data_IF_629656220763
#
_entry.id   IF_629656220763
#
_cell.length_a   1.000
_cell.length_b   1.000
_cell.length_c   1.000
_cell.angle_alpha   90.00
_cell.angle_beta   90.00
_cell.angle_gamma   90.00
#
_symmetry.space_group_name_H-M   'P 1'
#
loop_
_entity.id
_entity.type
_entity.pdbx_description
1 polymer ?
#
# COMPACT_ATOMS: atom_id res chain seq x y z
N UNK A 1 44.06 61.49 -28.78
CA UNK A 1 44.42 62.14 -30.04
C UNK A 1 43.18 62.00 -31.11
N UNK A 2 42.07 63.34 -31.12
CA UNK A 2 41.59 63.87 -32.23
C UNK A 2 42.36 64.51 -32.95
N UNK A 3 42.15 64.91 -34.36
CA UNK A 3 40.88 65.59 -34.62
C UNK A 3 40.11 65.00 -35.83
N UNK A 4 38.84 65.25 -36.03
CA UNK A 4 38.16 66.61 -36.37
C UNK A 4 38.01 66.82 -37.77
N UNK A 5 36.67 66.98 -38.32
CA UNK A 5 36.20 67.91 -39.23
C UNK A 5 35.49 67.68 -39.98
N UNK A 6 34.04 67.69 -39.72
CA UNK A 6 33.14 68.91 -40.46
C UNK A 6 32.71 68.76 -41.59
N UNK A 7 32.07 69.46 -42.66
CA UNK A 7 30.50 70.23 -42.55
C UNK A 7 29.65 70.12 -43.25
N UNK A 8 28.24 70.63 -42.32
CA UNK A 8 26.90 72.02 -43.60
C UNK A 8 26.16 70.50 -44.16
N UNK A 9 24.64 71.04 -43.98
CA UNK A 9 24.02 72.05 -44.00
C UNK A 9 22.97 72.16 -44.06
N UNK A 10 21.72 72.16 -43.33
CA UNK A 10 20.28 72.58 -43.54
C UNK A 10 19.66 72.73 -44.86
N UNK A 11 18.43 73.03 -44.70
CA UNK A 11 17.23 73.46 -44.31
C UNK A 11 15.69 73.28 -44.18
N UNK A 12 15.57 73.87 -43.05
CA UNK A 12 13.71 73.75 -42.60
C UNK A 12 12.88 74.01 -43.99
N UNK A 13 11.99 73.49 -44.71
CA UNK A 13 10.75 74.34 -44.70
C UNK A 13 9.54 73.53 -43.99
N UNK A 14 8.69 74.55 -43.38
CA UNK A 14 7.37 74.92 -42.36
C UNK A 14 6.57 74.88 -44.07
N UNK A 15 5.58 74.09 -43.82
CA UNK A 15 4.28 74.32 -44.85
C UNK A 15 3.19 73.89 -43.20
N UNK A 16 2.58 75.07 -42.68
CA UNK A 16 1.37 74.90 -41.70
C UNK A 16 0.09 75.18 -43.22
N UNK A 17 -0.78 73.98 -43.06
CA UNK A 17 -2.29 74.51 -43.15
C UNK A 17 -3.14 72.83 -42.81
N UNK A 18 -4.28 73.54 -42.48
CA UNK A 18 -5.33 73.14 -42.37
C UNK A 18 -5.76 71.72 -41.82
N UNK A 19 -6.10 71.62 -40.28
CA UNK A 19 -7.25 70.60 -39.95
C UNK A 19 -8.34 70.76 -40.39
N UNK A 20 -8.76 69.08 -40.77
CA UNK A 20 -9.84 68.53 -41.21
C UNK A 20 -10.04 67.30 -39.93
N UNK A 21 -11.09 68.32 -38.86
CA UNK A 21 -11.45 67.31 -38.00
C UNK A 21 -12.56 66.55 -38.24
N UNK A 22 -12.10 65.16 -38.48
CA UNK A 22 -12.87 63.80 -38.90
C UNK A 22 -13.41 63.75 -37.36
N UNK A 23 -14.42 63.41 -36.89
CA UNK A 23 -15.18 62.82 -35.77
C UNK A 23 -14.49 61.20 -35.72
N UNK A 24 -13.18 60.96 -35.42
CA UNK A 24 -12.98 59.33 -34.84
C UNK A 24 -13.85 58.94 -33.92
N UNK A 25 -15.52 57.86 -34.21
CA UNK A 25 -16.00 57.48 -33.80
C UNK A 25 -14.87 56.51 -33.22
N UNK A 26 -15.10 56.59 -31.93
CA UNK A 26 -14.22 55.43 -31.20
C UNK A 26 -15.12 54.73 -30.43
N UNK A 27 -15.60 53.49 -31.26
CA UNK A 27 -16.03 52.27 -30.70
C UNK A 27 -15.18 51.24 -30.07
N UNK A 28 -15.27 51.58 -28.48
CA UNK A 28 -14.56 50.64 -27.86
C UNK A 28 -15.86 49.68 -27.47
N UNK A 29 -15.75 48.37 -27.70
CA UNK A 29 -16.30 46.90 -27.21
C UNK A 29 -15.68 45.70 -27.91
N UNK A 30 -14.83 45.40 -27.49
CA UNK A 30 -14.46 43.48 -27.38
C UNK A 30 -14.29 43.17 -28.27
N UNK A 31 -13.85 42.20 -29.23
CA UNK A 31 -13.37 41.49 -29.83
C UNK A 31 -12.09 40.64 -29.34
N UNK A 32 -12.19 39.25 -28.39
CA UNK A 32 -11.65 38.22 -28.40
C UNK A 32 -10.30 38.48 -27.50
N UNK A 33 -10.30 38.93 -26.21
CA UNK A 33 -9.54 37.64 -25.69
C UNK A 33 -10.53 36.59 -24.94
N UNK A 34 -11.01 35.75 -25.46
CA UNK A 34 -11.19 34.72 -24.71
C UNK A 34 -9.92 34.17 -24.08
N UNK A 35 -10.02 34.61 -22.44
CA UNK A 35 -9.42 33.99 -21.83
C UNK A 35 -9.40 32.62 -21.35
N UNK A 36 -8.30 32.08 -22.34
CA UNK A 36 -8.10 30.44 -21.43
C UNK A 36 -7.47 30.35 -20.41
N UNK A 37 -8.47 31.37 -19.40
CA UNK A 37 -8.05 31.17 -17.81
C UNK A 37 -8.88 29.67 -17.89
N UNK A 38 -7.74 28.63 -17.42
CA UNK A 38 -7.43 27.80 -16.89
C UNK A 38 -8.81 27.21 -16.10
N UNK A 39 -9.73 27.20 -16.59
CA UNK A 39 -11.27 26.52 -15.53
C UNK A 39 -10.39 24.60 -15.94
N UNK A 40 -9.58 24.35 -15.38
CA UNK A 40 -9.25 23.00 -14.85
C UNK A 40 -10.12 22.99 -13.81
N UNK A 41 -11.92 22.16 -14.69
CA UNK A 41 -12.51 21.69 -14.03
C UNK A 41 -11.96 20.94 -13.05
N UNK A 42 -12.39 20.97 -11.79
CA UNK A 42 -12.14 19.88 -10.74
C UNK A 42 -12.73 18.73 -11.01
N UNK A 43 -12.29 17.75 -11.36
CA UNK A 43 -13.08 16.87 -11.71
C UNK A 43 -14.58 16.08 -11.00
N UNK A 44 -15.27 16.64 -10.91
CA UNK A 44 -16.87 16.83 -10.30
C UNK A 44 -17.19 15.12 -10.10
N UNK A 45 -16.83 14.31 -8.93
CA UNK A 45 -17.37 13.16 -8.92
C UNK A 45 -18.92 12.74 -9.11
N UNK A 46 -19.45 11.80 -9.91
CA UNK A 46 -20.75 11.87 -10.09
C UNK A 46 -21.37 11.41 -8.72
N UNK A 47 -22.46 11.22 -8.95
CA UNK A 47 -23.17 11.06 -7.53
C UNK A 47 -22.69 9.19 -7.29
N UNK A 48 -22.59 8.35 -7.90
CA UNK A 48 -22.35 7.17 -8.16
C UNK A 48 -20.91 6.71 -7.45
N UNK A 49 -19.90 8.13 -8.39
CA UNK A 49 -18.28 7.83 -7.94
C UNK A 49 -18.32 8.54 -6.27
N UNK A 50 -18.92 9.46 -6.38
CA UNK A 50 -19.02 9.58 -4.58
C UNK A 50 -19.69 8.53 -3.57
N UNK A 51 -20.42 7.86 -3.97
CA UNK A 51 -21.19 6.78 -3.38
C UNK A 51 -20.22 5.96 -3.15
N UNK A 52 -19.37 4.87 -3.79
CA UNK A 52 -17.85 4.46 -4.29
C UNK A 52 -16.52 4.80 -3.26
N UNK A 53 -16.77 6.21 -3.38
CA UNK A 53 -15.42 6.96 -2.31
C UNK A 53 -16.04 6.38 -1.26
N UNK A 54 -17.32 7.06 -0.77
CA UNK A 54 -17.65 6.66 0.78
C UNK A 54 -17.55 5.96 1.38
N UNK A 55 -18.41 4.26 0.44
CA UNK A 55 -18.03 2.93 0.42
C UNK A 55 -16.68 2.56 1.12
N UNK A 56 -16.16 3.05 0.08
CA UNK A 56 -14.33 2.47 -0.16
C UNK A 56 -13.19 3.07 1.25
N UNK A 57 -13.98 4.14 2.15
CA UNK A 57 -13.02 4.02 3.44
C UNK A 57 -13.76 3.24 4.76
N UNK A 58 -14.37 2.67 4.21
CA UNK A 58 -15.26 1.36 5.40
C UNK A 58 -15.12 -0.08 4.98
N UNK A 59 -14.58 -0.12 3.48
CA UNK A 59 -15.07 -1.54 2.86
C UNK A 59 -13.55 -2.14 3.75
N UNK A 60 -13.35 -2.69 4.76
CA UNK A 60 -12.16 -3.51 5.65
C UNK A 60 -12.50 -5.02 5.55
N UNK A 61 -12.13 -6.13 5.44
CA UNK A 61 -11.92 -7.33 5.81
C UNK A 61 -12.54 -7.39 6.59
N UNK A 62 -14.30 -7.79 6.53
CA UNK A 62 -15.43 -8.07 7.93
C UNK A 62 -14.89 -9.41 7.91
N UNK A 63 -13.79 -9.95 9.60
CA UNK A 63 -14.14 -10.97 10.00
C UNK A 63 -16.01 -11.64 10.08
N UNK A 64 -16.09 -12.69 9.66
CA UNK A 64 -17.20 -13.59 9.47
C UNK A 64 -17.29 -14.40 10.91
N UNK A 65 -18.25 -13.28 11.64
CA UNK A 65 -18.74 -12.92 13.26
C UNK A 65 -17.22 -14.06 14.15
N UNK A 66 -16.90 -12.67 15.21
CA UNK A 66 -16.41 -12.52 16.11
C UNK A 66 -14.68 -13.34 16.04
N UNK A 67 -14.22 -12.94 15.03
CA UNK A 67 -12.87 -13.58 15.20
C UNK A 67 -11.92 -12.28 15.92
N UNK A 68 -10.73 -12.73 16.74
CA UNK A 68 -9.83 -11.55 17.50
C UNK A 68 -9.07 -11.04 16.64
N UNK A 69 -8.43 -10.05 16.70
CA UNK A 69 -8.14 -8.97 15.78
C UNK A 69 -7.07 -8.00 16.08
N UNK A 70 -7.46 -7.38 17.43
CA UNK A 70 -7.13 -6.55 18.12
C UNK A 70 -6.32 -6.94 19.10
N UNK A 71 -5.28 -6.25 19.60
CA UNK A 71 -4.23 -6.55 21.04
C UNK A 71 -5.55 -6.88 21.83
N UNK A 72 -6.96 -6.21 22.55
CA UNK A 72 -7.74 -6.64 23.48
C UNK A 72 -8.50 -7.96 23.01
N UNK A 73 -8.77 -8.32 22.28
CA UNK A 73 -8.74 -9.35 21.69
C UNK A 73 -8.13 -10.69 22.18
N UNK A 74 -6.86 -10.42 22.34
CA UNK A 74 -5.71 -11.46 22.99
C UNK A 74 -5.17 -11.10 24.21
N UNK A 75 -5.69 -11.12 25.14
CA UNK A 75 -5.31 -10.57 26.44
C UNK A 75 -4.01 -11.39 27.02
N UNK A 76 -4.11 -12.81 26.58
CA UNK A 76 -3.22 -13.64 27.21
C UNK A 76 -3.32 -14.50 26.14
N UNK A 77 -1.30 -14.98 26.18
CA UNK A 77 -1.07 -15.65 24.75
C UNK A 77 -1.24 -17.21 24.46
N UNK A 78 -1.20 -17.62 26.04
CA UNK A 78 -2.35 -19.26 25.92
C UNK A 78 -3.35 -18.96 25.54
N UNK A 79 -4.53 -18.18 25.23
CA UNK A 79 -5.59 -18.06 24.91
C UNK A 79 -5.14 -18.08 23.06
N UNK A 80 -4.29 -18.39 22.45
CA UNK A 80 -4.31 -17.89 20.76
C UNK A 80 -4.69 -19.02 20.37
N UNK A 81 -6.06 -18.92 19.89
CA UNK A 81 -6.40 -19.93 18.61
C UNK A 81 -6.39 -18.90 17.25
N UNK A 82 -6.33 -19.76 16.42
CA UNK A 82 -6.39 -19.09 14.72
C UNK A 82 -7.66 -19.13 14.46
N UNK A 83 -8.34 -17.98 14.17
CA UNK A 83 -9.94 -17.62 13.54
C UNK A 83 -10.07 -18.67 12.68
N UNK A 84 -11.06 -19.74 12.79
CA UNK A 84 -11.84 -20.57 11.41
C UNK A 84 -12.70 -19.90 10.89
N UNK A 85 -12.03 -18.81 9.35
CA UNK A 85 -12.65 -18.24 8.35
C UNK A 85 -13.38 -19.38 7.58
N UNK A 86 -13.36 -20.75 6.78
CA UNK A 86 -14.09 -21.51 6.14
C UNK A 86 -14.05 -22.66 6.94
N UNK A 87 -15.16 -23.75 7.14
CA UNK A 87 -14.44 -24.77 7.64
C UNK A 87 -14.85 -26.08 6.04
N UNK A 88 -14.08 -25.86 5.48
CA UNK A 88 -13.88 -26.84 4.76
C UNK A 88 -13.14 -28.04 4.55
N UNK A 89 -13.20 -29.74 4.09
CA UNK A 89 -12.96 -30.36 4.63
C UNK A 89 -11.15 -31.05 3.69
N UNK A 90 -11.22 -30.20 2.71
CA UNK A 90 -9.53 -30.37 1.78
C UNK A 90 -8.50 -29.51 2.77
N UNK A 91 -7.48 -28.89 2.03
CA UNK A 91 -5.93 -28.73 2.46
C UNK A 91 -6.46 -27.33 3.32
N UNK A 92 -5.65 -27.81 4.64
CA UNK A 92 -5.27 -26.06 5.28
C UNK A 92 -4.44 -25.26 5.02
N UNK A 93 -5.44 -23.80 5.39
CA UNK A 93 -4.73 -23.07 4.79
C UNK A 93 -4.37 -21.88 5.74
N UNK A 94 -3.16 -21.62 6.51
CA UNK A 94 -3.25 -20.78 7.75
C UNK A 94 -3.08 -19.30 7.02
N UNK A 95 -3.33 -18.26 7.36
CA UNK A 95 -2.71 -16.66 6.72
C UNK A 95 -2.05 -16.18 8.25
N UNK A 96 -0.76 -16.01 8.05
CA UNK A 96 -0.21 -15.31 9.63
C UNK A 96 0.05 -14.14 8.77
N UNK A 97 -0.42 -12.68 10.12
CA UNK A 97 0.55 -11.62 9.77
C UNK A 97 -0.22 -10.56 10.64
N UNK A 98 -0.04 -9.17 9.98
CA UNK A 98 -0.91 -8.25 10.73
C UNK A 98 -1.92 -7.86 9.62
N UNK A 99 -2.19 -6.34 9.52
CA UNK A 99 -3.45 -6.17 8.85
C UNK A 99 -3.25 -6.12 7.15
N UNK A 100 -2.12 -6.44 6.54
CA UNK A 100 -1.92 -6.41 5.44
C UNK A 100 -2.06 -7.89 5.05
N UNK A 101 -1.84 -8.73 6.10
CA UNK A 101 -1.95 -10.04 5.48
C UNK A 101 -3.55 -10.27 5.35
N UNK A 102 -4.16 -9.93 6.58
CA UNK A 102 -5.73 -9.85 7.30
C UNK A 102 -6.72 -9.84 5.65
N UNK A 103 -5.87 -8.23 4.77
CA UNK A 103 -6.67 -7.70 3.72
C UNK A 103 -6.86 -8.76 2.75
N UNK A 104 -5.66 -9.84 2.97
CA UNK A 104 -5.98 -11.01 2.02
C UNK A 104 -6.83 -12.12 2.04
N UNK A 105 -7.19 -11.99 3.09
CA UNK A 105 -8.26 -12.74 3.75
C UNK A 105 -9.48 -13.15 2.61
N UNK A 106 -10.19 -11.63 2.28
CA UNK A 106 -11.46 -12.21 1.69
C UNK A 106 -11.10 -12.76 0.11
N UNK A 107 -10.27 -12.52 -0.68
CA UNK A 107 -9.49 -13.61 -1.63
C UNK A 107 -9.29 -14.22 -1.33
N UNK A 108 -8.77 -15.12 -0.73
CA UNK A 108 -8.56 -16.29 0.29
C UNK A 108 -9.72 -17.10 0.95
N UNK A 109 -11.08 -16.22 1.14
CA UNK A 109 -12.17 -16.76 1.60
C UNK A 109 -12.83 -17.35 0.62
N UNK A 110 -13.06 -16.41 -0.99
CA UNK A 110 -13.64 -16.81 -1.72
C UNK A 110 -12.81 -18.17 -2.80
N UNK A 111 -11.25 -18.66 -2.61
CA UNK A 111 -10.08 -19.49 -2.84
C UNK A 111 -10.63 -20.68 -2.58
N UNK A 112 -11.26 -20.62 -0.70
CA UNK A 112 -11.45 -21.23 0.00
C UNK A 112 -12.80 -22.04 0.09
N UNK A 113 -14.21 -21.33 -0.06
CA UNK A 113 -15.13 -21.80 -1.21
C UNK A 113 -15.33 -22.63 -1.95
N UNK A 114 -14.82 -22.04 -3.01
CA UNK A 114 -13.99 -22.91 -4.86
C UNK A 114 -13.51 -23.94 -4.83
N UNK A 115 -12.43 -24.46 -3.45
CA UNK A 115 -11.55 -25.82 -3.55
C UNK A 115 -11.86 -26.34 -2.42
N UNK A 116 -12.95 -26.21 -1.31
CA UNK A 116 -13.26 -26.57 0.30
C UNK A 116 -11.87 -26.28 0.99
N UNK A 117 -11.47 -25.51 0.86
CA UNK A 117 -9.87 -25.82 2.07
C UNK A 117 -10.70 -24.69 3.13
N UNK A 118 -9.78 -25.38 4.34
CA UNK A 118 -9.98 -25.47 5.48
C UNK A 118 -9.69 -23.96 5.81
N UNK A 119 -9.71 -22.65 5.65
CA UNK A 119 -9.39 -21.34 5.89
C UNK A 119 -8.96 -20.84 7.15
N UNK A 120 -7.76 -21.05 7.62
CA UNK A 120 -7.61 -20.04 9.09
C UNK A 120 -6.93 -18.84 9.14
N UNK A 121 -7.15 -17.81 10.24
CA UNK A 121 -6.28 -16.57 10.60
C UNK A 121 -5.41 -16.08 11.43
N UNK A 122 -4.83 -16.22 11.62
CA UNK A 122 -3.89 -15.60 13.06
C UNK A 122 -3.11 -14.16 12.43
N UNK A 123 -4.00 -13.59 12.43
CA UNK A 123 -3.61 -12.22 12.37
C UNK A 123 -3.86 -11.22 12.86
N UNK A 124 -2.72 -10.44 13.43
CA UNK A 124 -3.18 -9.21 14.55
C UNK A 124 -2.76 -7.79 14.09
N UNK A 125 -4.10 -6.55 14.02
CA UNK A 125 -3.72 -5.13 13.90
C UNK A 125 -2.66 -4.63 14.51
N UNK A 126 -1.42 -4.09 13.91
CA UNK A 126 -0.13 -3.30 13.98
C UNK A 126 0.78 -4.39 14.76
N UNK A 127 0.46 -5.80 14.75
CA UNK A 127 1.25 -6.35 14.96
C UNK A 127 2.77 -6.90 13.71
N UNK A 128 3.96 -6.71 13.55
CA UNK A 128 4.69 -6.86 13.17
C UNK A 128 4.90 -8.54 12.54
N UNK A 129 4.70 -9.09 12.10
CA UNK A 129 4.78 -10.68 12.26
C UNK A 129 6.42 -11.33 12.08
N UNK A 130 7.50 -10.64 11.86
CA UNK A 130 8.91 -11.33 11.89
C UNK A 130 9.14 -11.04 13.59
N UNK A 131 10.44 -11.26 14.02
CA UNK A 131 11.08 -11.99 15.25
C UNK A 131 11.71 -10.51 14.98
N UNK A 132 11.38 -9.11 15.99
CA UNK A 132 11.46 -8.08 16.35
C UNK A 132 10.44 -7.60 17.25
N UNK A 133 10.85 -6.29 17.64
CA UNK A 133 10.21 -5.52 18.60
C UNK A 133 10.22 -4.50 17.63
N UNK A 134 8.66 -3.89 16.91
CA UNK A 134 8.69 -2.86 16.20
C UNK A 134 8.38 -1.76 16.84
N UNK A 135 9.35 -0.45 16.60
CA UNK A 135 9.05 0.84 17.33
C UNK A 135 8.30 1.79 16.60
N UNK A 136 7.28 2.45 17.41
CA UNK A 136 6.16 3.30 16.28
C UNK A 136 6.50 4.82 17.20
N UNK A 137 6.54 6.02 15.82
CA UNK A 137 6.61 7.33 16.55
C UNK A 137 5.15 7.58 17.44
N UNK A 138 4.40 6.86 17.21
CA UNK A 138 3.37 6.91 18.23
C UNK A 138 3.12 6.42 19.94
N UNK A 139 4.21 5.18 19.88
CA UNK A 139 4.55 4.82 21.04
C UNK A 139 5.15 5.61 22.32
N UNK A 140 4.88 7.07 22.06
CA UNK A 140 5.66 8.18 23.05
C UNK A 140 5.67 7.88 24.51
N UNK A 141 7.07 6.98 24.75
CA UNK A 141 7.15 6.43 25.78
C UNK A 141 6.20 5.28 26.50
N UNK A 142 5.54 4.89 26.01
CA UNK A 142 4.98 3.44 26.15
C UNK A 142 5.48 2.21 25.06
N UNK A 143 6.37 1.12 25.61
CA UNK A 143 6.96 0.43 24.47
C UNK A 143 5.98 -0.78 24.31
N UNK A 144 4.85 -0.95 24.81
CA UNK A 144 3.95 -2.20 24.85
C UNK A 144 3.42 -2.98 23.91
N UNK A 145 3.05 -1.91 23.04
CA UNK A 145 2.47 -2.70 21.29
C UNK A 145 3.34 -3.60 21.18
N UNK A 146 4.65 -3.46 20.44
CA UNK A 146 5.50 -4.00 20.08
C UNK A 146 5.80 -5.02 20.78
N UNK A 147 6.70 -5.07 22.13
CA UNK A 147 6.33 -5.99 22.93
C UNK A 147 5.82 -6.96 23.29
N UNK A 148 3.89 -6.57 23.32
CA UNK A 148 2.74 -7.60 23.64
C UNK A 148 2.55 -8.40 22.39
N UNK A 149 3.16 -7.69 21.02
CA UNK A 149 2.80 -7.96 19.85
C UNK A 149 4.07 -9.60 19.85
N UNK A 150 5.09 -8.74 20.27
CA UNK A 150 6.48 -10.02 20.17
C UNK A 150 6.05 -11.48 20.73
N UNK A 151 6.26 -10.72 22.07
CA UNK A 151 5.60 -11.67 22.95
C UNK A 151 4.51 -13.07 22.23
N UNK A 152 3.11 -12.17 22.03
CA UNK A 152 2.68 -13.17 22.02
C UNK A 152 2.44 -13.81 20.85
N UNK A 153 3.01 -13.51 19.85
CA UNK A 153 4.08 -14.51 18.42
C UNK A 153 5.03 -15.50 19.04
N UNK A 154 5.43 -15.42 19.82
CA UNK A 154 6.21 -16.67 20.23
C UNK A 154 5.43 -17.26 21.27
N UNK A 155 4.30 -17.14 21.72
CA UNK A 155 3.59 -18.23 21.60
C UNK A 155 2.67 -19.10 20.98
N UNK A 156 1.83 -17.88 20.10
CA UNK A 156 0.79 -18.15 19.03
C UNK A 156 1.04 -19.09 17.81
N UNK A 157 2.27 -18.49 17.28
CA UNK A 157 2.93 -18.89 16.02
C UNK A 157 3.17 -20.63 16.44
N UNK A 158 3.94 -20.99 17.08
CA UNK A 158 4.16 -22.42 17.32
C UNK A 158 2.81 -23.32 17.79
N UNK A 159 2.15 -22.77 18.80
CA UNK A 159 0.87 -22.94 19.09
C UNK A 159 -0.22 -23.63 17.94
N UNK A 160 -0.55 -22.84 17.06
CA UNK A 160 -1.08 -22.52 15.78
C UNK A 160 -0.50 -23.69 14.95
N UNK A 161 0.94 -23.52 14.60
CA UNK A 161 1.23 -24.29 13.59
C UNK A 161 1.36 -26.33 13.88
N UNK A 162 1.45 -26.14 15.48
CA UNK A 162 0.94 -27.52 15.91
C UNK A 162 -0.17 -28.23 16.20
N UNK A 163 -1.64 -27.53 16.22
CA UNK A 163 -2.78 -27.54 16.73
C UNK A 163 -3.69 -27.41 15.20
N UNK A 164 -3.35 -26.77 13.73
CA UNK A 164 -3.67 -26.43 12.54
C UNK A 164 -3.50 -27.21 11.89
N UNK A 165 -2.22 -27.91 12.15
CA UNK A 165 -1.46 -28.11 11.02
C UNK A 165 -0.89 -28.35 9.61
N UNK A 166 -0.98 -27.06 9.55
CA UNK A 166 -1.16 -26.46 7.78
C UNK A 166 -0.46 -27.09 6.83
N UNK A 167 -1.02 -27.29 5.90
CA UNK A 167 -0.35 -27.67 4.78
C UNK A 167 0.62 -26.30 4.19
N UNK A 168 -0.37 -24.97 3.79
CA UNK A 168 0.33 -24.23 3.78
C UNK A 168 -0.09 -22.80 4.27
N UNK A 169 1.19 -22.30 4.67
CA UNK A 169 1.17 -20.74 5.33
C UNK A 169 1.48 -19.51 4.72
N UNK A 170 0.49 -18.40 4.69
CA UNK A 170 0.43 -17.36 3.90
C UNK A 170 0.69 -16.10 4.42
N UNK A 171 1.81 -16.08 4.80
CA UNK A 171 2.62 -14.84 5.59
C UNK A 171 2.80 -13.72 4.79
N UNK A 172 1.89 -12.35 5.34
CA UNK A 172 2.40 -11.37 5.42
C UNK A 172 2.61 -10.15 6.36
N UNK A 173 2.97 -8.75 6.23
CA UNK A 173 2.89 -7.80 6.75
C UNK A 173 3.70 -6.26 6.59
N UNK A 174 3.83 -5.44 7.10
CA UNK A 174 4.02 -4.36 6.61
C UNK A 174 5.10 -3.93 7.80
N UNK A 175 6.50 -4.69 8.04
CA UNK A 175 7.28 -4.84 8.81
C UNK A 175 8.59 -4.08 8.39
N UNK A 176 8.76 -3.61 7.25
CA UNK A 176 9.65 -2.90 6.41
C UNK A 176 9.70 -1.42 6.88
N UNK A 177 8.56 -0.39 8.06
CA UNK A 177 8.44 0.70 7.63
C UNK A 177 8.65 0.97 9.32
N UNK A 178 8.41 -0.11 10.43
CA UNK A 178 9.19 0.31 11.53
C UNK A 178 10.49 0.19 11.73
N UNK A 179 10.89 0.96 12.84
CA UNK A 179 12.24 0.48 13.61
C UNK A 179 11.92 -0.56 14.23
N UNK A 180 13.39 -1.24 14.56
CA UNK A 180 13.89 -2.24 15.15
C UNK A 180 14.33 -2.12 16.43
N UNK A 181 14.01 -3.00 17.57
CA UNK A 181 14.33 -3.04 19.27
C UNK A 181 14.85 -4.28 19.21
N UNK A 182 16.08 -4.72 19.65
CA UNK A 182 16.80 -5.97 19.47
C UNK A 182 17.88 -5.55 20.59
N UNK A 183 17.55 -6.74 22.09
CA UNK A 183 19.04 -6.50 22.68
C UNK A 183 18.94 -4.80 23.45
N UNK A 184 17.98 -4.26 23.57
CA UNK A 184 17.60 -2.78 24.44
C UNK A 184 17.71 -1.76 23.61
N UNK A 185 19.20 -2.26 22.44
CA UNK A 185 18.83 -1.03 21.30
C UNK A 185 17.87 -0.77 20.10
N UNK A 186 17.75 0.43 19.60
CA UNK A 186 16.59 0.93 18.57
C UNK A 186 17.71 1.16 17.69
N UNK A 187 17.20 0.61 16.37
CA UNK A 187 17.61 0.48 15.10
C UNK A 187 16.78 0.88 14.03
N UNK A 188 17.39 2.03 13.79
CA UNK A 188 16.72 3.02 12.58
C UNK A 188 16.17 2.83 11.34
N UNK A 189 15.62 2.78 10.67
CA UNK A 189 15.33 2.68 8.99
C UNK A 189 16.58 3.08 8.22
N UNK A 190 16.55 4.56 8.75
CA UNK A 190 18.40 4.91 7.99
C UNK A 190 19.31 4.36 8.37
N UNK A 191 19.77 3.61 9.14
CA UNK A 191 20.74 2.68 10.08
C UNK A 191 21.34 2.00 8.31
N UNK A 192 22.53 1.81 8.56
CA UNK A 192 23.54 0.60 7.94
C UNK A 192 22.59 -0.98 8.22
N UNK A 193 22.54 -0.79 9.39
CA UNK A 193 22.28 -2.27 10.41
C UNK A 193 20.73 -2.51 10.11
N UNK A 194 19.77 -1.62 9.62
CA UNK A 194 18.52 -1.87 9.84
C UNK A 194 18.40 -3.00 9.04
N UNK A 195 18.59 -3.38 7.86
CA UNK A 195 18.27 -4.40 7.05
C UNK A 195 19.05 -5.56 7.13
N UNK A 196 20.37 -5.30 7.79
CA UNK A 196 20.64 -6.97 7.82
C UNK A 196 19.71 -7.58 9.41
N UNK A 197 19.78 -6.80 10.25
CA UNK A 197 18.76 -7.08 11.65
C UNK A 197 17.07 -7.20 10.50
N UNK A 198 16.53 -6.67 9.98
CA UNK A 198 15.30 -7.21 9.55
C UNK A 198 15.41 -8.48 9.01
N UNK A 199 16.42 -8.63 8.17
CA UNK A 199 16.57 -10.05 7.14
C UNK A 199 17.08 -11.27 8.32
N UNK A 200 17.67 -10.79 9.07
CA UNK A 200 18.30 -11.85 10.55
C UNK A 200 16.76 -12.44 11.32
N UNK A 201 15.47 -11.56 11.35
CA UNK A 201 14.33 -11.41 12.17
C UNK A 201 13.46 -12.82 11.35
N UNK A 202 13.58 -12.83 9.97
CA UNK A 202 13.09 -13.94 9.39
C UNK A 202 13.48 -15.25 9.71
N UNK A 203 14.34 -15.63 10.10
CA UNK A 203 14.83 -16.91 11.19
C UNK A 203 14.39 -17.78 11.59
N UNK A 204 13.85 -17.34 12.95
CA UNK A 204 12.74 -17.78 14.17
C UNK A 204 11.71 -17.90 13.33
N UNK A 205 10.63 -16.98 12.41
CA UNK A 205 9.66 -16.80 11.82
C UNK A 205 9.70 -18.26 10.48
N UNK A 206 10.48 -18.08 9.66
CA UNK A 206 10.05 -19.48 9.22
C UNK A 206 10.78 -20.75 9.76
N UNK A 207 11.32 -20.81 10.30
CA UNK A 207 11.80 -21.79 11.52
C UNK A 207 10.36 -22.49 12.09
N UNK A 208 9.84 -21.69 12.51
CA UNK A 208 8.33 -21.58 13.50
C UNK A 208 7.59 -22.13 12.28
N UNK A 209 7.42 -21.45 11.39
CA UNK A 209 5.97 -21.51 10.24
C UNK A 209 6.20 -23.14 10.03
N UNK A 210 7.47 -23.31 9.10
CA UNK A 210 7.54 -24.46 8.44
C UNK A 210 7.68 -25.60 9.82
N UNK A 211 7.66 -25.57 10.90
CA UNK A 211 8.54 -26.60 11.76
C UNK A 211 7.57 -28.35 11.58
N UNK A 212 6.59 -28.20 11.11
CA UNK A 212 5.66 -29.12 10.37
C UNK A 212 5.61 -29.75 8.92
N UNK A 213 6.61 -29.01 8.39
CA UNK A 213 6.38 -29.39 6.92
C UNK A 213 5.63 -28.02 6.07
N UNK A 214 4.58 -27.66 6.97
CA UNK A 214 4.26 -26.44 6.13
C UNK A 214 5.18 -25.49 5.13
N UNK A 215 4.36 -25.50 3.79
CA UNK A 215 5.10 -24.59 2.83
C UNK A 215 4.86 -22.92 2.89
N UNK A 216 5.64 -22.02 2.85
CA UNK A 216 4.81 -20.68 3.05
C UNK A 216 5.36 -19.95 1.85
N UNK A 217 3.47 -19.06 1.47
CA UNK A 217 3.97 -18.64 0.54
C UNK A 217 4.38 -16.53 1.39
N UNK A 218 5.24 -16.61 1.20
CA UNK A 218 5.95 -15.00 1.61
C UNK A 218 5.04 -14.11 0.29
N UNK A 219 4.59 -13.19 1.11
CA UNK A 219 3.36 -11.86 0.37
C UNK A 219 4.51 -10.63 -0.11
N UNK A 220 4.82 -10.19 -0.73
CA UNK A 220 5.17 -9.31 -1.18
C UNK A 220 4.32 -7.98 -0.77
N UNK A 221 5.54 -7.18 -0.01
CA UNK A 221 4.89 -6.05 1.04
C UNK A 221 4.33 -4.89 -0.11
N UNK A 222 3.37 -4.31 0.48
CA UNK A 222 3.05 -3.38 -0.01
C UNK A 222 3.45 -1.47 -0.28
N UNK A 223 3.35 -0.96 -0.93
CA UNK A 223 4.03 0.42 -0.58
C UNK A 223 3.07 1.30 -0.09
N UNK A 224 3.60 2.36 0.84
CA UNK A 224 2.14 2.65 1.42
C UNK A 224 2.04 4.30 0.18
N UNK A 225 0.55 4.50 0.24
CA UNK A 225 0.06 5.51 -0.82
C UNK A 225 0.36 6.77 -0.33
N UNK A 226 0.23 7.87 -1.16
CA UNK A 226 0.65 9.33 -0.80
C UNK A 226 -0.28 9.97 0.01
N UNK A 227 -1.42 9.50 -0.13
CA UNK A 227 -2.66 10.32 0.76
C UNK A 227 -3.60 8.78 1.32
N UNK A 228 -4.47 8.67 1.40
CA UNK A 228 -5.66 8.03 1.86
C UNK A 228 -6.22 7.76 0.56
N UNK A 229 -6.49 7.11 -0.34
CA UNK A 229 -7.49 6.72 -1.89
C UNK A 229 -8.61 7.45 -1.82
N UNK A 230 -9.37 7.38 -0.77
CA UNK A 230 -10.71 8.00 -0.99
C UNK A 230 -10.66 9.25 -1.21
N UNK A 231 -9.63 10.18 -0.10
CA UNK A 231 -9.61 11.26 0.23
C UNK A 231 -9.19 11.66 -0.92
N UNK A 232 -7.97 11.45 -1.98
CA UNK A 232 -7.42 11.97 -2.94
C UNK A 232 -8.45 11.56 -4.00
N UNK A 233 -9.12 11.14 -3.92
CA UNK A 233 -10.19 10.52 -5.43
C UNK A 233 -11.49 11.77 -5.09
N UNK A 234 -12.12 11.48 -3.85
CA UNK A 234 -13.02 12.81 -3.69
C UNK A 234 -12.33 14.13 -3.88
N UNK A 235 -11.05 14.10 -3.57
CA UNK A 235 -10.67 16.09 -4.21
C UNK A 235 -10.76 16.29 -5.26
N UNK A 236 -9.57 14.74 -6.17
CA UNK A 236 -9.06 15.15 -7.76
C UNK A 236 -9.60 14.58 -8.81
N UNK A 237 -11.20 13.79 -8.55
CA UNK A 237 -11.64 13.00 -9.15
C UNK A 237 -11.67 11.43 -8.97
N UNK A 238 -12.75 10.77 -9.83
CA UNK A 238 -12.24 9.14 -9.42
C UNK A 238 -11.30 8.86 -10.69
N UNK A 239 -11.24 9.08 -12.38
CA UNK A 239 -10.41 8.65 -12.60
C UNK A 239 -9.10 9.26 -12.96
N UNK A 240 -8.61 10.04 -12.13
CA UNK A 240 -6.93 11.01 -11.89
C UNK A 240 -6.46 9.82 -11.79
N UNK A 241 -5.00 10.32 -12.22
CA UNK A 241 -4.12 9.38 -12.18
C UNK A 241 -3.17 10.15 -10.88
N UNK A 242 -3.47 11.19 -10.10
CA UNK A 242 -2.45 12.06 -9.36
C UNK A 242 -2.35 11.18 -7.69
N UNK A 243 -3.64 10.00 -7.77
CA UNK A 243 -3.46 9.45 -6.55
C UNK A 243 -2.94 7.98 -6.97
N UNK A 244 -2.23 7.73 -8.18
CA UNK A 244 -1.76 6.74 -8.42
C UNK A 244 -0.18 6.61 -7.70
N UNK A 245 0.56 5.91 -7.11
CA UNK A 245 1.77 5.66 -6.66
C UNK A 245 3.09 4.91 -7.54
N UNK A 246 4.11 5.48 -8.24
CA UNK A 246 4.90 4.83 -8.72
C UNK A 246 5.61 3.71 -7.53
N UNK A 247 5.86 2.29 -7.98
CA UNK A 247 6.60 1.67 -6.93
C UNK A 247 7.76 2.12 -6.03
N UNK A 248 8.59 2.43 -7.20
CA UNK A 248 9.70 3.13 -7.17
C UNK A 248 10.23 3.99 -5.96
N UNK A 249 8.96 5.06 -5.74
CA UNK A 249 9.23 5.50 -4.66
C UNK A 249 9.01 5.39 -2.78
N UNK A 250 9.19 4.43 -3.05
CA UNK A 250 9.22 4.03 -1.86
C UNK A 250 10.49 3.39 -1.56
N UNK A 251 11.58 3.35 -1.43
CA UNK A 251 12.49 2.52 -1.04
C UNK A 251 12.90 1.33 -0.10
N UNK A 252 11.88 1.71 1.04
CA UNK A 252 12.12 0.72 1.81
C UNK A 252 11.70 -0.65 1.02
N UNK A 253 10.18 -0.65 0.83
CA UNK A 253 9.25 -1.32 0.11
C UNK A 253 10.33 -2.17 -1.14
N UNK A 254 10.75 -1.29 -2.18
CA UNK A 254 11.73 -1.64 -2.88
C UNK A 254 12.56 -2.85 -2.12
N UNK A 255 13.30 -2.28 -1.06
CA UNK A 255 14.43 -3.28 -0.65
C UNK A 255 14.00 -4.67 -0.04
N UNK A 256 13.02 -4.12 0.46
CA UNK A 256 12.51 -5.49 1.20
C UNK A 256 11.59 -6.67 0.12
N UNK A 257 11.09 -6.07 -0.77
CA UNK A 257 10.56 -6.84 -1.91
C UNK A 257 11.43 -7.70 -2.91
N UNK A 258 12.88 -6.80 -2.62
CA UNK A 258 13.89 -7.85 -3.37
C UNK A 258 14.73 -8.75 -2.70
N UNK A 259 14.84 -8.56 -1.87
CA UNK A 259 14.87 -9.85 -0.49
C UNK A 259 13.69 -10.81 -0.63
N UNK A 260 12.79 -10.76 -0.54
CA UNK A 260 11.32 -11.34 -0.52
C UNK A 260 11.42 -12.50 -1.96
N UNK A 261 11.90 -11.21 -3.06
CA UNK A 261 12.11 -12.14 -4.48
C UNK A 261 13.07 -13.09 -4.65
N UNK A 262 13.46 -13.29 -3.81
CA UNK A 262 15.00 -14.50 -3.40
C UNK A 262 14.75 -15.27 -2.42
N UNK A 263 13.83 -14.85 -1.53
CA UNK A 263 13.83 -15.70 -0.25
C UNK A 263 14.15 -17.16 -0.50
N UNK A 264 13.72 -18.60 -1.31
CA UNK A 264 13.58 -19.56 -1.62
C UNK A 264 15.18 -19.79 -1.44
N UNK A 265 15.91 -19.10 -1.92
CA UNK A 265 17.59 -19.37 -2.08
C UNK A 265 17.90 -19.41 -0.39
N UNK A 266 17.49 -18.76 0.15
CA UNK A 266 17.82 -18.81 1.72
C UNK A 266 17.05 -19.83 2.59
N UNK A 267 15.64 -20.03 2.21
CA UNK A 267 14.66 -20.72 2.68
C UNK A 267 14.18 -21.42 2.03
N UNK A 268 14.34 -22.81 1.34
CA UNK A 268 13.50 -23.74 1.13
C UNK A 268 12.18 -24.33 0.76
N UNK A 269 11.47 -23.85 2.02
CA UNK A 269 10.40 -24.04 2.15
C UNK A 269 9.35 -22.78 2.19
N UNK A 270 10.00 -21.73 1.83
CA UNK A 270 9.25 -19.95 1.17
C UNK A 270 9.12 -20.30 -0.05
N UNK A 271 8.27 -19.52 -0.44
CA UNK A 271 8.42 -18.97 -1.74
C UNK A 271 7.39 -17.41 -1.72
N UNK A 272 8.66 -16.69 -3.05
CA UNK A 272 7.19 -15.15 -2.60
C UNK A 272 5.93 -15.40 -3.78
N UNK A 273 4.99 -14.81 -3.15
CA UNK A 273 4.00 -14.37 -3.83
C UNK A 273 3.79 -12.58 -4.36
N UNK A 274 3.99 -12.38 -5.29
CA UNK A 274 4.07 -11.07 -5.56
C UNK A 274 2.53 -10.29 -5.89
N UNK A 275 1.87 -10.28 -4.90
CA UNK A 275 0.88 -9.80 -4.66
C UNK A 275 0.54 -8.13 -4.86
N UNK A 276 1.31 -7.61 -4.66
CA UNK A 276 1.55 -6.01 -5.51
C UNK A 276 1.53 -6.36 -6.78
N UNK A 277 1.65 -7.11 -7.32
CA UNK A 277 1.49 -7.10 -8.76
C UNK A 277 0.20 -7.00 -9.50
N UNK A 278 -0.89 -7.12 -8.70
CA UNK A 278 -2.18 -7.42 -8.50
C UNK A 278 -2.70 -5.78 -8.46
N UNK A 279 -1.98 -5.22 -7.34
CA UNK A 279 -2.51 -3.61 -7.15
C UNK A 279 -1.50 -2.59 -7.88
N UNK A 280 -0.52 -3.10 -8.11
CA UNK A 280 0.85 -1.96 -8.70
C UNK A 280 0.91 -2.59 -10.13
N UNK A 281 0.60 -2.98 -11.71
CA UNK A 281 0.46 -3.37 -12.51
C UNK A 281 1.73 -2.43 -13.24
N UNK A 282 2.52 -3.08 -13.78
CA UNK A 282 3.80 -1.98 -14.42
C UNK A 282 4.79 -1.64 -13.26
N UNK A 283 4.76 -1.92 -12.09
CA UNK A 283 5.53 -0.93 -10.93
C UNK A 283 4.97 0.57 -10.62
N UNK A 284 3.04 0.56 -10.33
CA UNK A 284 2.53 1.73 -10.48
C UNK A 284 1.16 1.12 -9.86
N UNK A 285 1.67 1.46 -8.66
CA UNK A 285 -0.42 1.09 -7.60
C UNK A 285 -1.19 2.15 -7.91
N UNK A 286 -2.33 1.75 -8.43
CA UNK A 286 -3.56 2.09 -8.87
C UNK A 286 -4.20 2.85 -8.08
N UNK A 287 -4.52 3.88 -7.91
CA UNK A 287 -5.65 4.06 -6.94
C UNK A 287 -7.09 3.92 -7.16
N UNK A 288 -7.64 3.23 -8.18
CA UNK A 288 -8.89 2.98 -9.01
C UNK A 288 -8.18 2.07 -10.23
N UNK A 289 -8.42 0.24 -10.27
CA UNK A 289 -8.41 -0.60 -11.42
C UNK A 289 -9.42 -1.37 -11.53
N UNK A 290 -9.72 -2.11 -12.16
CA UNK A 290 -11.06 -2.44 -12.83
C UNK A 290 -12.33 -1.32 -12.69
N UNK A 291 -12.37 -0.50 -12.26
CA UNK A 291 -13.38 -0.06 -11.63
C UNK A 291 -13.74 -0.14 -10.12
N UNK A 292 -12.41 -0.32 -9.73
CA UNK A 292 -12.55 -0.61 -8.23
C UNK A 292 -11.59 0.11 -7.98
N UNK A 293 -12.36 0.99 -6.67
CA UNK A 293 -11.27 1.54 -5.38
C UNK A 293 -10.49 0.74 -5.00
N UNK A 294 -9.10 0.66 -5.11
CA UNK A 294 -8.31 -0.61 -4.56
C UNK A 294 -7.94 -0.63 -2.97
N UNK A 295 -7.93 0.97 -2.53
CA UNK A 295 -7.21 0.77 -0.98
C UNK A 295 -8.27 1.63 0.13
N UNK A 296 -9.03 1.46 0.66
CA UNK A 296 -9.40 1.90 1.91
C UNK A 296 -9.06 3.26 2.90
N UNK A 297 -7.70 3.00 2.21
CA UNK A 297 -6.92 4.38 3.12
C UNK A 297 -5.49 3.87 2.57
N UNK A 298 -4.10 4.96 3.08
CA UNK A 298 -3.17 4.74 2.63
C UNK A 298 -2.30 3.26 2.32
N UNK A 299 -3.08 2.07 2.97
CA UNK A 299 -2.06 1.19 2.83
C UNK A 299 -3.14 -0.11 2.53
N UNK A 300 -3.78 0.17 3.38
CA UNK A 300 -4.96 -1.06 3.34
C UNK A 300 -5.76 -1.31 2.32
N UNK A 301 -5.69 -2.72 1.57
CA UNK A 301 -7.09 -2.92 0.82
C UNK A 301 -8.15 -2.87 1.11
N UNK A 302 -8.80 -2.26 -0.08
CA UNK A 302 -10.37 -2.57 0.41
C UNK A 302 -10.59 -4.02 -0.26
N UNK A 303 -11.84 -4.44 0.57
CA UNK A 303 -12.52 -6.07 0.57
C UNK A 303 -13.07 -6.54 -0.73
N UNK A 304 -13.44 -5.38 -1.18
CA UNK A 304 -14.10 -5.74 -2.55
C UNK A 304 -12.92 -5.71 -3.92
N UNK A 305 -11.66 -5.24 -3.73
CA UNK A 305 -10.46 -5.21 -4.59
C UNK A 305 -9.90 -6.76 -4.09
N UNK A 306 -9.48 -7.14 -2.84
CA UNK A 306 -9.05 -7.97 -2.41
C UNK A 306 -9.99 -9.45 -3.08
N UNK A 307 -11.47 -9.58 -2.61
CA UNK A 307 -12.34 -10.45 -3.29
C UNK A 307 -12.11 -10.37 -4.56
N UNK A 308 -11.79 -9.42 -5.54
CA UNK A 308 -11.92 -10.00 -7.07
C UNK A 308 -10.96 -10.87 -7.14
N UNK A 309 -9.75 -10.53 -6.52
CA UNK A 309 -8.40 -10.90 -6.53
C UNK A 309 -8.15 -12.32 -6.67
N UNK A 310 -9.16 -13.00 -5.75
CA UNK A 310 -9.23 -14.62 -5.46
C UNK A 310 -8.57 -15.74 -7.10
N UNK A 311 -8.98 -15.48 -7.72
CA UNK A 311 -8.39 -16.16 -9.22
C UNK A 311 -7.12 -16.33 -9.50
N UNK A 312 -6.80 -14.63 -9.49
CA UNK A 312 -5.10 -13.99 -9.34
C UNK A 312 -4.25 -14.56 -8.50
N UNK A 313 -4.78 -14.74 -7.13
CA UNK A 313 -4.18 -15.01 -6.03
C UNK A 313 -3.75 -16.44 -6.43
N UNK A 314 -4.82 -17.55 -6.52
CA UNK A 314 -4.60 -18.75 -6.55
C UNK A 314 -3.98 -19.03 -7.57
N UNK A 315 -4.14 -18.55 -8.77
CA UNK A 315 -2.89 -18.55 -10.38
C UNK A 315 -1.35 -18.37 -9.62
N UNK A 316 -1.49 -17.26 -8.58
CA UNK A 316 0.18 -17.10 -8.31
C UNK A 316 0.47 -18.21 -7.07
N UNK A 317 -0.61 -18.82 -6.28
CA UNK A 317 0.20 -19.95 -5.66
C UNK A 317 0.40 -21.06 -6.66
N UNK A 318 -0.63 -21.57 -6.86
CA UNK A 318 0.15 -22.59 -8.40
C UNK A 318 1.19 -22.17 -8.74
N UNK A 319 1.35 -21.48 -9.56
CA UNK A 319 2.89 -21.25 -10.06
C UNK A 319 3.75 -21.14 -9.62
N UNK A 320 3.97 -21.19 -7.73
CA UNK A 320 5.00 -21.21 -6.95
C UNK A 320 5.33 -22.28 -6.45
N UNK A 321 4.52 -23.75 -7.08
CA UNK A 321 4.31 -25.11 -6.25
C UNK A 321 3.81 -24.85 -4.77
N UNK A 322 3.19 -23.83 -4.28
CA UNK A 322 2.49 -24.04 -3.43
C UNK A 322 1.62 -24.69 -2.78
N UNK A 323 0.75 -24.98 -4.18
CA UNK A 323 -0.45 -26.02 -3.68
C UNK A 323 -0.16 -27.18 -4.63
#
# INVERSE_FOLDING_TARGET
MHPTRTRLGARLVAATACALVVPMIVTTTHQAQASDDEEQSKATNTPVQRAKIAAARRDRPEPPDRCPYSAAEYPRPALTKACLRHNGTGRTVLVVGDSHAEHWVPALYRAALARNWRLLSLTRAKCNPLNFIAVRDTDRGHPTVGETCNNWKQTAYPTVIKHADPGLVLFGGRSQVYDIRVGGRIIRQESSDYFSTWRHSWRWTVKTLTARGARVGALTLQPTMRAKVPDCLARNGFTTKVCDLPIRKDPRTRRANAFVKHIHAIYPRVRPVPVNNLVCPAGRCKAVLEGIITHADQSHLTAHWSRSKSRAVVSMLLGKNLL
#
